data_IF_891172485162
#
_entry.id   IF_891172485162
#
_cell.length_a   1.000
_cell.length_b   1.000
_cell.length_c   1.000
_cell.angle_alpha   90.00
_cell.angle_beta   90.00
_cell.angle_gamma   90.00
#
_symmetry.space_group_name_H-M   'P 1'
#
loop_
_entity.id
_entity.type
_entity.pdbx_description
1 polymer ?
#
# COMPACT_ATOMS: atom_id res chain seq x y z
N UNK A 1 1.50 2.28 -13.87
CA UNK A 1 -0.18 1.62 -14.57
C UNK A 1 -0.47 3.07 -13.31
N UNK A 2 -1.52 3.65 -14.40
CA UNK A 2 -2.39 4.94 -14.30
C UNK A 2 -3.57 4.46 -14.38
N UNK A 3 -4.33 3.50 -15.02
CA UNK A 3 -5.72 3.31 -15.06
C UNK A 3 -6.29 3.23 -14.37
N UNK A 4 -7.00 3.77 -12.87
CA UNK A 4 -7.45 4.43 -12.06
C UNK A 4 -6.97 5.78 -11.26
N UNK A 5 -6.00 6.23 -12.01
CA UNK A 5 -5.72 8.03 -11.57
C UNK A 5 -6.41 8.41 -12.19
N UNK A 6 -7.09 9.42 -10.70
CA UNK A 6 -8.22 10.37 -10.84
C UNK A 6 -7.21 11.74 -10.79
N UNK A 7 -8.07 12.52 -11.55
CA UNK A 7 -7.56 13.89 -12.10
C UNK A 7 -8.87 15.05 -10.92
N UNK A 8 -8.39 15.74 -9.91
CA UNK A 8 -8.98 16.21 -9.07
C UNK A 8 -10.32 16.94 -9.82
N UNK A 9 -10.51 17.16 -10.66
CA UNK A 9 -11.43 18.22 -11.71
C UNK A 9 -12.83 17.09 -11.32
N UNK A 10 -13.71 17.69 -10.10
CA UNK A 10 -14.83 17.69 -10.49
C UNK A 10 -15.90 17.37 -11.38
N UNK A 11 -15.76 16.54 -11.87
CA UNK A 11 -17.27 15.46 -12.85
C UNK A 11 -17.67 14.27 -11.92
N UNK A 12 -18.73 14.26 -11.57
CA UNK A 12 -19.59 13.35 -10.87
C UNK A 12 -20.25 12.55 -12.54
N UNK A 13 -19.35 11.62 -12.12
CA UNK A 13 -19.32 10.52 -13.01
C UNK A 13 -19.93 9.01 -12.73
N UNK A 14 -20.83 8.86 -12.10
CA UNK A 14 -21.20 7.61 -11.53
C UNK A 14 -20.73 6.13 -12.12
N UNK A 15 -19.29 5.37 -11.55
CA UNK A 15 -18.64 4.33 -12.00
C UNK A 15 -19.57 3.15 -10.75
N UNK A 16 -20.40 3.32 -10.45
CA UNK A 16 -20.85 1.47 -10.51
C UNK A 16 -20.37 0.18 -10.56
N UNK A 17 -18.72 0.32 -10.67
CA UNK A 17 -18.33 -0.92 -11.07
C UNK A 17 -17.69 -1.04 -9.77
N UNK A 18 -17.16 -2.16 -9.44
CA UNK A 18 -16.56 -2.88 -8.35
C UNK A 18 -14.99 -2.68 -8.84
N UNK A 19 -14.43 -1.79 -9.10
CA UNK A 19 -13.32 -1.70 -9.26
C UNK A 19 -12.08 -1.44 -8.09
N UNK A 20 -11.25 -2.31 -8.07
CA UNK A 20 -9.76 -2.19 -7.12
C UNK A 20 -9.91 -3.66 -6.41
N UNK A 21 -8.60 -4.02 -5.97
CA UNK A 21 -8.32 -5.12 -5.27
C UNK A 21 -8.64 -4.60 -3.72
N UNK A 22 -9.37 -4.39 -3.08
CA UNK A 22 -9.70 -3.55 -1.62
C UNK A 22 -8.90 -3.48 -0.65
N UNK A 23 -8.08 -4.52 -0.48
CA UNK A 23 -7.05 -4.90 0.23
C UNK A 23 -6.16 -3.74 0.90
N UNK A 24 -5.80 -2.64 -0.57
CA UNK A 24 -4.90 -1.38 -0.73
C UNK A 24 -5.59 -0.24 -0.14
N UNK A 25 -7.22 -0.64 -0.20
CA UNK A 25 -8.08 0.56 -0.11
C UNK A 25 -7.69 1.47 1.39
N UNK A 26 -7.93 2.74 1.17
CA UNK A 26 -8.12 3.45 2.75
C UNK A 26 -9.46 3.46 2.75
N UNK A 27 -9.98 3.40 4.34
CA UNK A 27 -10.90 3.20 4.96
C UNK A 27 -11.67 4.97 4.55
N UNK A 28 -11.45 6.11 4.36
CA UNK A 28 -12.67 6.59 3.55
C UNK A 28 -12.39 6.65 1.73
N UNK A 29 -11.86 6.15 1.41
CA UNK A 29 -12.02 5.75 -0.09
C UNK A 29 -13.28 4.49 0.15
N UNK A 30 -13.14 3.64 1.02
CA UNK A 30 -14.21 3.02 1.28
C UNK A 30 -15.56 3.39 1.31
N UNK A 31 -15.54 4.61 2.07
CA UNK A 31 -16.41 5.51 3.05
C UNK A 31 -16.91 6.27 2.00
N UNK A 32 -16.34 6.48 0.61
CA UNK A 32 -16.88 7.19 -0.22
C UNK A 32 -18.18 7.34 -0.96
N UNK A 33 -18.31 5.42 -1.21
CA UNK A 33 -19.47 4.90 -1.65
C UNK A 33 -20.81 5.12 -0.68
N UNK A 34 -20.75 5.28 0.71
CA UNK A 34 -21.59 5.55 1.81
C UNK A 34 -22.34 6.92 2.04
N UNK A 35 -21.16 7.65 1.74
CA UNK A 35 -21.51 9.57 1.76
C UNK A 35 -21.13 9.99 0.40
N UNK A 36 -22.17 10.11 -0.57
CA UNK A 36 -21.74 11.19 -1.63
C UNK A 36 -20.68 12.94 -1.35
N UNK A 37 -20.60 13.11 -0.31
CA UNK A 37 -19.77 14.66 0.13
C UNK A 37 -18.50 14.27 0.86
N UNK A 38 -18.11 12.48 0.97
CA UNK A 38 -16.78 12.48 0.64
C UNK A 38 -15.89 11.97 0.28
N UNK A 39 -14.93 13.67 0.32
CA UNK A 39 -13.81 13.22 -0.61
C UNK A 39 -12.45 12.61 0.01
N UNK A 40 -12.03 12.21 -1.22
CA UNK A 40 -10.74 11.35 -0.47
C UNK A 40 -10.21 12.06 -1.41
N UNK A 41 -8.20 12.36 -0.41
CA UNK A 41 -7.17 12.99 -0.70
C UNK A 41 -6.09 12.62 -1.26
N UNK A 42 -4.56 13.02 -1.79
CA UNK A 42 -3.79 11.94 -2.10
C UNK A 42 -3.17 11.25 -0.94
N UNK A 43 -3.55 11.35 0.44
CA UNK A 43 -3.12 11.06 1.61
C UNK A 43 -3.65 9.31 1.06
N UNK A 44 -4.44 9.04 0.61
CA UNK A 44 -5.26 7.65 0.45
C UNK A 44 -4.53 6.64 -0.17
N UNK A 45 -3.23 7.02 -1.22
CA UNK A 45 -2.18 6.78 -1.48
C UNK A 45 -0.85 5.92 -0.82
N UNK A 46 -0.80 7.26 0.49
CA UNK A 46 -0.13 7.04 1.44
C UNK A 46 -0.27 5.41 2.30
N UNK A 47 -2.26 5.76 2.38
CA UNK A 47 -2.46 4.04 3.23
C UNK A 47 -2.26 2.68 2.15
N UNK A 48 -2.68 3.10 0.99
CA UNK A 48 -1.90 1.54 0.01
C UNK A 48 -0.82 1.79 0.08
N UNK A 49 0.27 2.78 0.52
CA UNK A 49 1.68 2.48 0.44
C UNK A 49 2.05 1.40 1.52
N UNK A 50 1.37 1.94 2.72
CA UNK A 50 1.44 0.88 4.13
C UNK A 50 1.32 -0.37 3.86
N UNK A 51 -0.02 -0.45 3.36
CA UNK A 51 -0.32 -1.96 3.07
C UNK A 51 0.29 -2.72 2.07
N UNK A 52 1.09 -1.81 0.61
CA UNK A 52 2.56 -2.29 -0.16
C UNK A 52 3.80 -2.60 0.72
N UNK A 53 3.91 -2.06 1.78
CA UNK A 53 5.10 -2.13 2.82
C UNK A 53 4.69 -3.27 3.61
N UNK A 54 3.49 -3.68 4.13
CA UNK A 54 3.57 -5.09 4.73
C UNK A 54 3.44 -6.15 3.93
N UNK A 55 2.99 -5.82 2.41
CA UNK A 55 2.53 -6.56 1.74
C UNK A 55 4.38 -7.68 1.31
N UNK A 56 4.97 -6.23 1.09
CA UNK A 56 6.92 -6.46 0.89
C UNK A 56 6.78 -7.73 1.66
N UNK A 57 6.84 -7.26 3.42
CA UNK A 57 7.48 -7.56 4.20
C UNK A 57 6.88 -8.99 4.52
N UNK A 58 5.52 -9.27 4.17
CA UNK A 58 4.92 -10.62 5.13
C UNK A 58 4.28 -11.70 3.65
N UNK A 59 4.51 -11.41 2.30
CA UNK A 59 4.23 -12.06 0.95
C UNK A 59 2.67 -11.87 0.51
N UNK A 60 1.73 -11.28 1.46
CA UNK A 60 0.58 -11.06 0.64
C UNK A 60 0.12 -9.49 2.06
N UNK A 61 -1.30 -8.70 1.30
CA UNK A 61 -1.31 -7.31 1.97
C UNK A 61 -2.82 -8.16 2.86
N UNK A 62 -2.98 -7.96 4.55
CA UNK A 62 -3.63 -8.33 5.27
C UNK A 62 -5.13 -8.01 4.67
N UNK A 63 -5.84 -9.13 5.03
CA UNK A 63 -7.30 -9.69 5.17
C UNK A 63 -7.15 -10.47 3.44
N UNK A 64 -6.24 -10.45 2.68
CA UNK A 64 -5.82 -10.84 1.26
C UNK A 64 -6.72 -12.43 1.15
N UNK A 65 -7.22 -13.53 2.37
CA UNK A 65 -7.60 -14.73 2.21
C UNK A 65 -8.85 -14.75 2.92
N UNK A 66 -9.47 -13.19 2.97
CA UNK A 66 -10.84 -13.17 2.97
C UNK A 66 -11.66 -12.86 1.42
N UNK A 67 -13.10 -12.98 1.09
CA UNK A 67 -13.28 -12.14 0.34
C UNK A 67 -14.20 -10.64 -0.17
N UNK A 68 -13.29 -10.34 -1.07
CA UNK A 68 -13.37 -8.69 -1.22
C UNK A 68 -14.41 -8.04 -0.48
N UNK A 69 -15.50 -8.26 -0.44
CA UNK A 69 -16.98 -7.56 0.36
C UNK A 69 -16.64 -7.69 1.83
N UNK A 70 -16.13 -8.77 1.96
CA UNK A 70 -15.68 -8.78 4.06
C UNK A 70 -14.66 -8.01 4.03
N UNK A 71 -13.67 -7.74 3.51
CA UNK A 71 -12.20 -6.74 3.58
C UNK A 71 -12.86 -5.45 3.66
N UNK A 72 -13.61 -4.72 2.80
CA UNK A 72 -14.28 -3.44 2.68
C UNK A 72 -15.24 -3.68 4.18
N UNK A 73 -15.64 -4.20 4.35
CA UNK A 73 -16.57 -4.31 6.00
C UNK A 73 -15.88 -3.66 6.80
N UNK A 74 -14.74 -4.52 6.73
CA UNK A 74 -13.65 -4.61 8.06
C UNK A 74 -12.91 -3.40 8.01
N UNK A 75 -11.90 -2.99 6.96
CA UNK A 75 -10.74 -1.98 7.13
C UNK A 75 -11.46 -1.10 7.76
N UNK A 76 -12.90 -0.62 7.42
CA UNK A 76 -12.89 0.86 8.10
C UNK A 76 -13.45 0.30 9.82
N UNK A 77 -13.32 -0.82 10.11
CA UNK A 77 -14.05 -1.38 11.63
C UNK A 77 -12.77 -1.85 12.28
N UNK A 78 -12.13 -2.41 12.13
CA UNK A 78 -10.79 -2.87 12.48
C UNK A 78 -9.80 -1.98 12.90
N UNK A 79 -8.72 -2.02 14.25
CA UNK A 79 -8.06 -1.30 14.32
C UNK A 79 -6.95 -1.74 12.96
N UNK A 80 -6.08 -0.49 12.49
CA UNK A 80 -4.64 -0.44 11.72
C UNK A 80 -4.45 -1.32 11.76
N UNK A 81 -3.46 -2.20 10.28
CA UNK A 81 -2.94 -3.34 10.16
C UNK A 81 -1.69 -3.09 10.62
N UNK A 82 -0.51 -3.89 11.07
CA UNK A 82 0.56 -4.04 11.60
C UNK A 82 1.12 -5.04 11.05
N UNK A 83 2.56 -5.52 11.21
CA UNK A 83 3.29 -6.45 11.02
C UNK A 83 3.32 -7.25 12.09
N UNK A 84 3.10 -8.51 12.03
CA UNK A 84 2.60 -9.41 12.89
C UNK A 84 3.83 -9.87 13.20
N UNK A 85 4.70 -9.98 13.28
CA UNK A 85 6.59 -10.30 13.36
C UNK A 85 6.83 -9.14 14.21
N UNK A 86 7.59 -9.33 15.06
CA UNK A 86 8.33 -8.68 15.87
C UNK A 86 10.15 -8.59 15.75
N UNK A 87 10.55 -9.46 14.64
CA UNK A 87 11.69 -9.16 13.75
C UNK A 87 11.97 -8.18 12.87
N UNK A 88 11.07 -7.41 13.02
CA UNK A 88 11.20 -6.51 11.95
C UNK A 88 11.98 -5.17 12.67
N UNK A 89 12.59 -4.59 12.54
CA UNK A 89 12.72 -2.88 12.94
C UNK A 89 12.03 -2.28 13.69
N UNK A 90 12.30 -1.28 14.55
CA UNK A 90 11.43 -0.74 15.54
C UNK A 90 11.35 0.65 14.15
N UNK A 91 11.88 1.05 13.58
CA UNK A 91 11.69 2.22 12.20
C UNK A 91 10.96 1.51 11.34
N UNK A 92 11.23 0.46 11.13
CA UNK A 92 10.12 -0.04 9.92
C UNK A 92 8.55 -0.12 10.50
N UNK A 93 8.62 -0.96 12.07
CA UNK A 93 6.80 -0.95 12.30
C UNK A 93 6.58 0.63 12.63
N UNK A 94 7.33 1.45 12.99
CA UNK A 94 7.10 2.94 12.86
C UNK A 94 6.48 3.72 11.56
N UNK A 95 7.28 3.54 10.32
CA UNK A 95 6.81 3.37 9.63
C UNK A 95 5.55 2.82 9.10
N UNK A 96 5.11 2.20 8.72
CA UNK A 96 4.19 1.49 8.75
C UNK A 96 2.71 2.30 9.50
N UNK A 97 2.95 2.22 11.17
CA UNK A 97 2.09 2.79 11.56
C UNK A 97 1.88 4.35 11.24
N UNK A 98 2.89 5.13 10.97
CA UNK A 98 2.83 6.31 10.18
C UNK A 98 1.93 6.52 9.16
N UNK A 99 1.80 5.19 8.35
CA UNK A 99 1.22 5.23 6.76
C UNK A 99 -0.29 4.45 7.17
N UNK A 100 -0.26 4.10 8.20
CA UNK A 100 -1.87 3.41 8.61
C UNK A 100 -2.41 3.93 9.65
N UNK A 101 -2.65 5.27 9.54
CA UNK A 101 -3.33 6.05 9.99
C UNK A 101 -4.95 6.57 9.16
N UNK A 102 -5.97 5.74 10.27
CA UNK A 102 -7.20 5.57 9.82
C UNK A 102 -7.97 6.86 9.63
N UNK A 103 -7.47 7.44 10.19
CA UNK A 103 -7.97 9.60 10.10
C UNK A 103 -7.14 10.01 8.91
N UNK A 104 -7.45 10.28 7.82
CA UNK A 104 -6.76 11.17 6.37
C UNK A 104 -5.88 12.17 7.02
N UNK A 105 -7.17 13.03 7.59
CA UNK A 105 -6.42 13.90 8.56
C UNK A 105 -5.26 13.87 9.18
N UNK A 106 -5.01 13.28 9.81
CA UNK A 106 -4.06 13.54 10.92
C UNK A 106 -2.76 12.41 10.35
N UNK A 107 -2.75 11.66 8.99
CA UNK A 107 -1.90 10.74 8.23
C UNK A 107 -1.15 11.80 7.84
N UNK A 108 0.17 11.49 8.05
CA UNK A 108 1.30 12.72 7.51
C UNK A 108 1.10 12.94 6.35
N UNK A 109 2.12 13.88 5.59
CA UNK A 109 2.25 13.73 4.15
C UNK A 109 2.75 13.19 3.27
N UNK A 110 3.10 13.46 2.25
CA UNK A 110 4.79 12.84 1.36
C UNK A 110 5.68 13.41 2.35
N UNK A 111 5.60 14.79 2.07
CA UNK A 111 7.56 15.50 2.71
C UNK A 111 7.74 14.78 4.02
N UNK A 112 6.10 14.49 4.76
CA UNK A 112 6.86 14.07 5.82
C UNK A 112 7.12 12.78 6.47
N UNK A 113 6.72 11.61 5.77
CA UNK A 113 7.00 10.37 5.35
C UNK A 113 8.33 10.17 4.80
N UNK A 114 8.88 11.00 3.67
CA UNK A 114 9.97 11.36 3.21
C UNK A 114 11.38 11.56 4.11
N UNK A 115 10.94 12.66 5.24
CA UNK A 115 12.10 12.55 6.27
C UNK A 115 11.65 11.74 7.53
N UNK A 116 10.86 10.17 7.64
CA UNK A 116 11.10 9.63 8.28
C UNK A 116 12.29 8.38 8.61
N UNK A 117 12.80 8.21 9.53
CA UNK A 117 14.26 7.56 9.46
C UNK A 117 14.14 6.14 8.86
N UNK A 118 13.08 5.50 8.55
CA UNK A 118 13.52 4.01 7.70
C UNK A 118 13.48 4.56 6.45
N UNK A 119 12.74 5.81 5.80
CA UNK A 119 13.34 6.14 4.07
C UNK A 119 14.21 6.95 4.21
N UNK A 120 14.75 7.98 5.19
CA UNK A 120 15.76 8.70 5.01
C UNK A 120 17.08 8.15 5.20
N UNK A 121 17.00 7.04 5.97
CA UNK A 121 18.70 6.38 6.78
C UNK A 121 18.73 5.41 6.09
N UNK A 122 19.15 5.20 4.42
CA UNK A 122 19.84 4.17 4.01
C UNK A 122 21.07 4.34 3.48
N UNK A 123 22.23 3.61 4.80
CA UNK A 123 23.19 3.88 4.23
C UNK A 123 24.05 2.58 2.97
N UNK A 124 22.63 1.41 2.85
CA UNK A 124 23.23 0.24 2.10
C UNK A 124 22.19 0.30 0.86
N UNK A 125 21.92 1.84 0.55
CA UNK A 125 21.06 1.52 -0.90
C UNK A 125 22.07 1.41 -2.03
N UNK A 126 22.99 1.47 -2.52
CA UNK A 126 23.74 1.23 -3.35
C UNK A 126 23.96 -0.64 -3.59
N UNK A 127 24.32 -0.94 -2.18
CA UNK A 127 24.41 -2.39 -2.07
C UNK A 127 23.09 -3.05 -2.61
N UNK A 128 22.00 -2.86 -2.05
CA UNK A 128 20.53 -3.34 -2.09
C UNK A 128 20.22 -3.25 -3.32
N UNK A 129 20.63 -2.12 -4.56
CA UNK A 129 20.20 -1.76 -5.89
C UNK A 129 21.06 -2.65 -6.96
N UNK A 130 22.24 -3.13 -6.29
CA UNK A 130 23.04 -4.46 -6.96
C UNK A 130 22.61 -5.78 -6.57
N UNK A 131 21.77 -6.08 -5.05
CA UNK A 131 21.28 -7.16 -5.03
C UNK A 131 20.03 -7.60 -5.65
N UNK A 132 19.32 -6.65 -6.03
CA UNK A 132 17.95 -6.56 -6.73
C UNK A 132 18.23 -6.88 -7.93
N UNK A 133 19.03 -5.67 -8.54
CA UNK A 133 20.00 -6.05 -10.00
C UNK A 133 20.18 -7.78 -10.08
N UNK A 134 21.08 -8.35 -9.57
CA UNK A 134 21.55 -9.44 -9.23
C UNK A 134 20.37 -10.64 -9.53
N UNK A 135 19.68 -10.35 -8.90
CA UNK A 135 18.05 -10.89 -8.29
C UNK A 135 17.26 -11.10 -9.74
N UNK A 136 17.23 -10.12 -10.12
CA UNK A 136 16.15 -9.75 -11.44
C UNK A 136 16.99 -10.76 -12.35
N UNK A 137 18.33 -10.23 -12.76
CA UNK A 137 19.53 -10.88 -14.03
C UNK A 137 19.19 -12.68 -13.98
N UNK A 138 19.00 -13.26 -12.28
CA UNK A 138 19.05 -14.94 -12.22
C UNK A 138 17.66 -15.11 -12.37
N UNK A 139 16.84 -14.65 -12.28
CA UNK A 139 15.28 -14.54 -12.26
C UNK A 139 15.18 -14.72 -14.18
N UNK A 140 15.59 -13.84 -14.70
CA UNK A 140 15.23 -13.88 -16.43
C UNK A 140 16.52 -15.57 -17.00
N UNK A 141 17.43 -15.47 -16.33
CA UNK A 141 17.74 -16.87 -16.47
C UNK A 141 17.07 -17.69 -16.52
N UNK A 142 16.89 -18.22 -15.41
CA UNK A 142 15.53 -19.59 -14.89
C UNK A 142 14.56 -19.49 -15.76
N UNK A 143 13.89 -18.63 -15.80
CA UNK A 143 12.54 -18.41 -17.42
C UNK A 143 13.34 -18.63 -18.66
N UNK A 144 14.39 -18.56 -19.04
CA UNK A 144 14.85 -18.63 -20.21
C UNK A 144 14.88 -19.89 -20.42
N UNK A 145 15.76 -20.34 -19.59
CA UNK A 145 15.98 -22.38 -19.28
C UNK A 145 14.55 -22.95 -19.55
N UNK A 146 13.47 -22.39 -18.89
CA UNK A 146 12.46 -23.34 -18.76
C UNK A 146 11.16 -23.09 -19.82
N UNK A 147 11.61 -21.81 -20.58
CA UNK A 147 10.71 -22.06 -22.17
C UNK A 147 11.39 -22.59 -23.52
N UNK A 148 12.57 -23.39 -22.67
CA UNK A 148 13.09 -24.14 -23.96
C UNK A 148 13.09 -25.71 -24.21
N UNK A 149 12.06 -26.11 -22.90
CA UNK A 149 11.29 -27.60 -22.90
C UNK A 149 9.90 -27.66 -23.20
#
# INVERSE_FOLDING_TARGET
>A
DFGVSAQLDRTVGRRNTFIGTPYWMAPEVIACDENPEATYDFKSDLWSLGITAIEMAEGAPPLCDMHPMRALFLIPRNPAPRLKSKKWSKKFQSFIESCLVKSHGQRPSTEQLLKHPFIREMPNERQIRIQLKDHIDRTKKKRGERGEH
#
